data_IF_731576883960
#
_entry.id   IF_731576883960
#
_cell.length_a   1.000
_cell.length_b   1.000
_cell.length_c   1.000
_cell.angle_alpha   90.00
_cell.angle_beta   90.00
_cell.angle_gamma   90.00
#
_symmetry.space_group_name_H-M   'P 1'
#
loop_
_entity.id
_entity.type
_entity.pdbx_description
1 polymer ?
#
# COMPACT_ATOMS: atom_id res chain seq x y z
N UNK A 1 48.77 14.62 54.81
CA UNK A 1 48.90 14.69 53.45
C UNK A 1 47.36 15.03 52.91
N UNK A 2 46.82 15.74 54.30
CA UNK A 2 45.10 16.01 53.48
C UNK A 2 44.90 17.60 53.24
N UNK A 3 46.05 18.36 53.30
CA UNK A 3 45.90 19.92 52.69
C UNK A 3 45.81 19.90 51.18
N UNK A 4 45.87 18.96 50.42
CA UNK A 4 46.03 19.00 49.12
C UNK A 4 44.52 18.46 48.55
N UNK A 5 43.85 17.32 49.04
CA UNK A 5 42.71 16.73 48.50
C UNK A 5 41.73 18.30 49.49
N UNK A 6 41.69 19.27 50.42
CA UNK A 6 40.98 19.85 50.76
C UNK A 6 41.01 20.85 49.59
N UNK A 7 42.53 21.22 49.46
CA UNK A 7 42.19 22.61 48.40
C UNK A 7 41.38 21.90 46.90
N UNK A 8 41.24 20.74 46.05
CA UNK A 8 40.85 20.43 45.42
C UNK A 8 39.27 20.60 45.44
N UNK A 9 39.10 19.98 46.41
CA UNK A 9 37.44 19.37 46.78
C UNK A 9 36.86 21.03 46.84
N UNK A 10 37.56 22.08 47.81
CA UNK A 10 37.31 23.38 47.82
C UNK A 10 37.07 24.17 46.72
N UNK A 11 38.32 24.11 46.19
CA UNK A 11 38.18 24.76 44.68
C UNK A 11 36.82 24.43 43.47
N UNK A 12 36.98 23.04 43.72
CA UNK A 12 35.65 22.23 42.18
C UNK A 12 34.49 23.10 43.21
N UNK A 13 34.15 22.93 44.63
CA UNK A 13 32.73 23.40 45.43
C UNK A 13 32.43 24.97 44.84
N UNK A 14 33.65 26.22 44.87
CA UNK A 14 33.21 27.16 44.25
C UNK A 14 33.19 27.70 43.08
N UNK A 15 34.02 26.74 42.43
CA UNK A 15 34.03 26.83 40.50
C UNK A 15 32.55 26.28 40.05
N UNK A 16 31.61 24.87 41.19
CA UNK A 16 30.82 24.20 40.59
C UNK A 16 29.27 24.94 40.93
N UNK A 17 29.39 26.42 42.10
CA UNK A 17 27.97 26.90 42.42
C UNK A 17 28.38 27.96 41.56
N UNK A 18 29.19 28.38 40.15
CA UNK A 18 29.16 29.41 39.71
C UNK A 18 28.03 28.82 38.52
N UNK A 19 26.90 29.59 38.76
CA UNK A 19 25.76 29.77 37.62
C UNK A 19 25.76 29.34 36.19
N UNK A 20 27.24 29.67 35.74
CA UNK A 20 27.65 29.63 34.62
C UNK A 20 28.16 28.26 33.62
N UNK A 21 28.38 27.70 35.01
CA UNK A 21 29.23 26.65 35.17
C UNK A 21 27.65 25.06 34.22
N UNK A 22 26.97 25.55 35.15
CA UNK A 22 25.45 24.61 35.08
C UNK A 22 25.05 25.55 33.38
N UNK A 23 25.27 26.85 32.88
CA UNK A 23 24.90 27.18 31.44
C UNK A 23 25.61 26.34 30.66
N UNK A 24 27.00 26.13 30.80
CA UNK A 24 28.04 25.65 29.62
C UNK A 24 27.47 23.71 29.58
N UNK A 25 27.36 23.83 30.64
CA UNK A 25 27.07 22.02 31.23
C UNK A 25 25.60 21.78 30.48
N UNK A 26 24.35 22.87 30.53
CA UNK A 26 23.12 22.72 29.88
C UNK A 26 23.41 22.64 27.69
N UNK A 27 24.08 23.59 27.73
CA UNK A 27 24.15 23.67 26.24
C UNK A 27 24.86 22.57 25.83
N UNK A 28 26.19 21.67 26.69
CA UNK A 28 26.50 20.37 25.92
C UNK A 28 25.61 19.65 26.08
N UNK A 29 25.05 19.49 26.68
CA UNK A 29 23.81 18.04 26.78
C UNK A 29 22.85 18.77 25.85
N UNK A 30 22.72 19.75 25.61
CA UNK A 30 21.92 20.25 24.64
C UNK A 30 22.33 19.83 22.86
N UNK A 31 23.35 20.46 22.72
CA UNK A 31 24.49 19.83 21.65
C UNK A 31 24.68 18.48 21.47
N UNK A 32 24.74 17.72 22.62
CA UNK A 32 24.82 16.06 22.17
C UNK A 32 23.71 15.55 22.21
N UNK A 33 22.30 16.16 22.65
CA UNK A 33 20.88 15.74 22.56
C UNK A 33 20.75 15.86 20.79
N UNK A 34 21.47 16.94 20.33
CA UNK A 34 20.46 17.32 19.07
C UNK A 34 21.61 16.63 18.04
N UNK A 35 22.75 16.29 18.42
CA UNK A 35 24.15 15.88 17.74
C UNK A 35 23.25 14.17 17.22
N UNK A 36 22.81 13.42 17.94
CA UNK A 36 22.16 12.43 18.76
C UNK A 36 20.69 12.36 17.43
N UNK A 37 19.87 13.47 17.66
CA UNK A 37 18.85 13.31 16.58
C UNK A 37 19.11 13.33 15.39
N UNK A 38 20.36 14.78 15.06
CA UNK A 38 20.83 14.42 13.74
C UNK A 38 21.51 13.34 13.01
N UNK A 39 21.67 12.22 13.65
CA UNK A 39 22.27 11.22 13.32
C UNK A 39 21.13 9.76 12.88
N UNK A 40 19.56 9.86 12.89
CA UNK A 40 19.21 9.10 12.38
C UNK A 40 18.30 9.35 10.94
N UNK A 41 18.34 8.18 10.50
CA UNK A 41 18.56 7.81 9.18
C UNK A 41 17.07 7.81 8.90
N UNK A 42 15.76 8.47 9.27
CA UNK A 42 14.61 7.84 9.26
C UNK A 42 14.10 8.27 8.05
N UNK A 43 14.30 9.65 6.88
CA UNK A 43 13.80 9.78 5.64
C UNK A 43 13.82 8.58 4.58
N UNK A 44 15.17 7.65 4.85
CA UNK A 44 15.36 6.62 3.70
C UNK A 44 13.93 5.87 4.08
N UNK A 45 13.56 5.04 5.15
CA UNK A 45 12.66 4.45 5.69
C UNK A 45 11.44 4.92 5.01
N UNK A 46 10.92 6.08 5.63
CA UNK A 46 9.40 6.37 4.88
C UNK A 46 9.46 6.56 3.51
N UNK A 47 10.46 6.98 2.37
CA UNK A 47 10.28 6.58 1.58
C UNK A 47 10.27 5.15 0.57
N UNK A 48 10.70 4.52 1.17
CA UNK A 48 10.62 3.50 0.81
C UNK A 48 9.31 2.73 1.05
N UNK A 49 8.39 2.61 1.86
CA UNK A 49 6.89 2.69 2.03
C UNK A 49 6.29 2.91 1.09
N UNK A 50 6.06 4.47 0.70
CA UNK A 50 6.13 5.07 -0.05
C UNK A 50 5.92 4.03 -1.78
N UNK A 51 7.02 3.65 -1.87
CA UNK A 51 7.84 3.35 -2.94
C UNK A 51 6.86 1.71 -2.84
N UNK A 52 6.89 1.42 -1.83
CA UNK A 52 6.63 -0.26 -2.07
C UNK A 52 4.74 -0.40 -1.71
N UNK A 53 4.07 0.95 -1.70
CA UNK A 53 2.75 0.97 -2.10
C UNK A 53 2.40 1.70 -3.50
N UNK A 54 3.55 2.22 -4.25
CA UNK A 54 3.06 2.99 -5.53
C UNK A 54 3.40 1.63 -6.39
N UNK A 55 4.65 0.43 -5.80
CA UNK A 55 4.54 -0.85 -6.49
C UNK A 55 3.30 -1.72 -6.60
N UNK A 56 2.68 -1.85 -5.74
CA UNK A 56 1.34 -2.46 -5.30
C UNK A 56 0.22 -2.14 -6.03
N UNK A 57 0.57 -0.86 -6.48
CA UNK A 57 -0.56 0.00 -7.08
C UNK A 57 -0.49 -0.37 -8.90
N UNK A 58 1.02 -0.47 -9.03
CA UNK A 58 1.53 -0.93 -10.48
C UNK A 58 1.05 -2.36 -10.81
N UNK A 59 1.23 -3.33 -10.08
CA UNK A 59 0.89 -4.34 -10.04
C UNK A 59 -0.16 -4.54 -9.91
N UNK A 60 -1.43 -3.82 -9.03
CA UNK A 60 -2.98 -4.33 -9.33
C UNK A 60 -3.38 -3.62 -10.77
N UNK A 61 -2.84 -2.48 -11.18
CA UNK A 61 -3.37 -2.48 -12.51
C UNK A 61 -2.86 -3.36 -13.69
N UNK A 62 -1.77 -4.04 -13.15
CA UNK A 62 -1.13 -4.99 -14.04
C UNK A 62 -1.94 -5.80 -13.87
N UNK A 63 -2.63 -6.52 -12.97
CA UNK A 63 -3.25 -7.51 -12.56
C UNK A 63 -4.80 -7.73 -12.80
N UNK A 64 -5.19 -6.07 -12.64
CA UNK A 64 -6.48 -5.73 -13.49
C UNK A 64 -6.37 -5.54 -15.12
N UNK A 65 -5.46 -5.35 -15.88
CA UNK A 65 -5.57 -5.35 -17.14
C UNK A 65 -5.07 -7.29 -17.70
N UNK A 66 -4.42 -7.82 -16.87
CA UNK A 66 -4.71 -9.55 -17.35
C UNK A 66 -6.08 -10.02 -17.06
N UNK A 67 -6.56 -9.62 -16.15
CA UNK A 67 -8.13 -9.87 -15.78
C UNK A 67 -9.15 -9.89 -16.84
N UNK A 68 -9.00 -8.46 -17.29
CA UNK A 68 -9.73 -8.01 -18.51
C UNK A 68 -9.55 -8.73 -19.81
N UNK A 69 -8.69 -9.39 -20.19
CA UNK A 69 -8.67 -10.18 -20.94
C UNK A 69 -8.91 -11.85 -20.92
N UNK A 70 -9.16 -12.37 -19.67
CA UNK A 70 -10.10 -13.53 -18.94
C UNK A 70 -11.26 -13.24 -19.14
N UNK A 71 -11.71 -11.94 -18.84
CA UNK A 71 -13.03 -11.28 -18.97
C UNK A 71 -13.64 -11.36 -20.61
N UNK A 72 -12.94 -11.47 -20.88
CA UNK A 72 -13.02 -11.23 -22.71
C UNK A 72 -12.58 -12.86 -23.41
N UNK A 73 -11.84 -13.32 -23.00
CA UNK A 73 -11.68 -14.64 -23.45
C UNK A 73 -10.52 -14.53 -24.75
N UNK A 74 -9.79 -13.62 -24.70
CA UNK A 74 -8.34 -13.22 -25.31
C UNK A 74 -7.23 -14.31 -24.33
N UNK A 75 -6.27 -15.04 -24.84
CA UNK A 75 -5.05 -15.37 -24.56
C UNK A 75 -5.73 -16.04 -23.01
N UNK A 76 -6.38 -16.77 -22.29
CA UNK A 76 -6.93 -17.14 -20.59
C UNK A 76 -5.30 -17.63 -20.35
N UNK A 77 -4.20 -17.32 -19.81
CA UNK A 77 -3.25 -17.66 -19.30
C UNK A 77 -3.58 -17.30 -17.66
N UNK A 78 -4.51 -18.28 -17.25
CA UNK A 78 -5.04 -18.47 -15.59
C UNK A 78 -3.89 -18.96 -14.88
N UNK A 79 -2.66 -19.26 -15.14
CA UNK A 79 -1.51 -19.30 -13.90
C UNK A 79 -0.58 -18.66 -14.22
N UNK A 80 -1.04 -17.25 -15.18
CA UNK A 80 -0.01 -15.77 -15.16
C UNK A 80 -1.01 -15.19 -14.06
N UNK A 81 -2.42 -15.09 -14.22
CA UNK A 81 -3.26 -14.75 -13.38
C UNK A 81 -2.82 -14.99 -11.81
N UNK A 82 -2.64 -16.47 -11.65
CA UNK A 82 -2.69 -17.31 -10.52
C UNK A 82 -1.52 -16.23 -9.77
N UNK A 83 -0.32 -16.48 -10.49
CA UNK A 83 1.22 -16.05 -10.17
C UNK A 83 1.32 -14.91 -9.60
N UNK A 84 0.39 -13.35 -10.73
CA UNK A 84 0.11 -12.16 -10.15
C UNK A 84 -0.55 -12.02 -9.51
N UNK A 85 -1.64 -12.49 -8.51
CA UNK A 85 -2.61 -12.23 -7.74
C UNK A 85 -1.90 -12.86 -6.49
N UNK A 86 -0.74 -13.93 -6.28
CA UNK A 86 0.48 -14.07 -5.37
C UNK A 86 1.04 -13.27 -5.08
N UNK A 87 1.50 -12.22 -6.17
CA UNK A 87 2.85 -11.13 -5.78
C UNK A 87 1.89 -10.14 -5.05
N UNK A 88 0.17 -10.30 -5.24
CA UNK A 88 -0.36 -8.53 -4.95
C UNK A 88 -0.71 -9.32 -2.90
N UNK A 89 -1.02 -10.49 -2.92
CA UNK A 89 -0.72 -10.83 -1.61
C UNK A 89 0.32 -11.05 -0.60
N UNK A 90 1.29 -11.16 -1.39
CA UNK A 90 2.65 -11.25 -0.54
C UNK A 90 3.05 -9.48 -0.58
N UNK A 91 2.78 -8.86 -1.45
CA UNK A 91 3.40 -7.61 -1.03
C UNK A 91 2.08 -6.54 -0.03
N UNK A 92 0.90 -7.05 -0.33
CA UNK A 92 0.10 -6.68 1.13
C UNK A 92 0.29 -7.49 2.34
N UNK A 93 0.82 -8.01 2.41
CA UNK A 93 1.18 -9.46 3.83
C UNK A 93 2.54 -8.50 4.51
N UNK A 94 3.65 -8.54 2.84
CA UNK A 94 4.84 -8.13 3.16
C UNK A 94 5.02 -6.26 3.96
N UNK A 95 4.23 -5.67 3.36
CA UNK A 95 3.50 -4.27 3.62
C UNK A 95 3.22 -4.49 5.14
N UNK A 96 2.23 -5.14 5.56
CA UNK A 96 1.84 -4.66 6.89
C UNK A 96 2.84 -5.47 8.23
N UNK A 97 3.39 -6.39 7.43
CA UNK A 97 4.61 -6.82 8.60
C UNK A 97 5.73 -5.82 8.67
N UNK A 98 6.62 -5.40 7.73
CA UNK A 98 7.23 -4.07 7.70
C UNK A 98 6.70 -2.92 8.28
N UNK A 99 5.68 -2.44 8.66
CA UNK A 99 4.64 -1.31 8.98
C UNK A 99 5.10 -1.68 10.74
N UNK A 100 4.52 -2.87 10.78
CA UNK A 100 4.81 -3.53 12.67
C UNK A 100 5.97 -3.56 12.90
N UNK A 101 6.81 -3.70 12.08
CA UNK A 101 8.87 -3.77 12.65
C UNK A 101 8.65 -2.46 12.49
N UNK A 102 8.48 -0.99 11.79
CA UNK A 102 8.69 0.19 11.58
C UNK A 102 8.15 0.74 13.43
N UNK A 103 6.97 0.46 13.66
CA UNK A 103 5.97 0.21 14.89
C UNK A 103 7.09 0.22 16.30
N UNK A 104 7.18 -0.99 15.86
CA UNK A 104 8.25 -2.01 16.96
C UNK A 104 9.49 -1.16 17.44
N UNK A 105 9.97 -0.32 16.19
CA UNK A 105 11.27 0.58 16.49
C UNK A 105 11.01 1.85 16.89
N UNK A 106 9.72 2.34 17.75
CA UNK A 106 9.47 3.79 17.69
C UNK A 106 9.15 4.38 17.37
N UNK A 107 9.24 4.18 15.68
CA UNK A 107 8.79 4.86 14.72
C UNK A 107 7.46 5.32 14.42
N UNK A 108 7.09 6.34 13.88
CA UNK A 108 5.98 6.79 13.14
C UNK A 108 5.48 5.89 12.51
N UNK A 109 4.11 5.87 12.52
CA UNK A 109 3.58 4.62 11.69
C UNK A 109 1.92 5.11 11.42
N UNK A 110 1.25 4.69 10.41
CA UNK A 110 0.08 4.17 10.27
C UNK A 110 -0.77 3.67 11.10
N UNK A 111 -2.19 4.02 11.25
CA UNK A 111 -2.93 3.72 12.15
C UNK A 111 -3.13 1.94 11.90
N UNK A 112 -2.97 1.19 13.36
CA UNK A 112 -3.64 -0.84 12.90
C UNK A 112 -4.72 -0.71 11.85
N UNK A 113 -5.44 0.05 12.33
CA UNK A 113 -6.87 -0.09 11.58
C UNK A 113 -6.77 -0.01 10.15
N UNK A 114 -6.06 1.27 9.51
CA UNK A 114 -5.82 1.66 8.33
C UNK A 114 -5.13 0.16 7.54
N UNK A 115 -4.06 -0.15 8.62
CA UNK A 115 -2.82 -1.50 7.15
C UNK A 115 -3.65 -3.03 7.34
N UNK A 116 -4.38 -2.95 8.50
CA UNK A 116 -5.45 -4.19 8.49
C UNK A 116 -6.68 -4.24 7.75
N UNK A 117 -7.24 -3.23 7.41
CA UNK A 117 -8.30 -2.99 6.47
C UNK A 117 -7.31 -3.32 5.01
N UNK A 118 -6.77 -2.13 4.46
CA UNK A 118 -5.64 -1.84 3.35
C UNK A 118 -5.21 -3.70 2.95
N UNK A 119 -4.82 -4.27 4.11
CA UNK A 119 -4.56 -5.75 3.83
C UNK A 119 -5.72 -7.05 3.33
N UNK A 120 -6.28 -6.79 4.50
CA UNK A 120 -7.90 -7.35 4.13
C UNK A 120 -9.03 -7.42 3.13
N UNK A 121 -9.18 -6.30 2.51
CA UNK A 121 -9.10 -5.50 1.00
C UNK A 121 -8.29 -6.31 -0.01
N UNK A 122 -6.98 -6.21 -0.33
CA UNK A 122 -6.18 -6.72 -1.07
C UNK A 122 -6.21 -8.51 -0.83
N UNK A 123 -6.61 -9.14 0.30
CA UNK A 123 -6.67 -10.77 0.77
C UNK A 123 -8.14 -11.04 -0.46
N UNK A 124 -9.29 -10.41 0.01
CA UNK A 124 -10.33 -10.36 -0.67
C UNK A 124 -10.56 -10.53 -2.08
N UNK A 125 -9.97 -9.12 -2.52
CA UNK A 125 -9.85 -8.41 -4.02
C UNK A 125 -8.97 -10.02 -4.81
N UNK A 126 -7.90 -10.21 -4.23
CA UNK A 126 -7.09 -11.54 -4.56
C UNK A 126 -8.20 -12.86 -4.34
N UNK A 127 -8.72 -13.38 -3.71
CA UNK A 127 -9.58 -14.74 -3.77
C UNK A 127 -10.79 -14.54 -4.39
N UNK A 128 -11.60 -13.17 -4.44
CA UNK A 128 -12.17 -12.84 -5.53
C UNK A 128 -12.06 -13.13 -7.20
N UNK A 129 -10.56 -12.67 -7.42
CA UNK A 129 -9.87 -12.23 -8.67
C UNK A 129 -9.94 -14.12 -9.45
N UNK A 130 -9.41 -15.16 -8.25
CA UNK A 130 -8.90 -16.65 -8.53
C UNK A 130 -10.40 -17.41 -8.87
N UNK A 131 -11.43 -16.61 -7.66
CA UNK A 131 -12.58 -17.59 -8.02
C UNK A 131 -13.35 -17.09 -9.23
N UNK A 132 -13.07 -15.62 -9.96
CA UNK A 132 -13.41 -15.44 -10.92
C UNK A 132 -13.06 -15.78 -11.94
N UNK A 133 -12.10 -15.72 -12.24
CA UNK A 133 -10.95 -16.74 -13.21
C UNK A 133 -11.09 -17.95 -13.50
N UNK A 134 -11.74 -18.98 -12.38
CA UNK A 134 -11.59 -20.21 -12.98
C UNK A 134 -13.38 -20.67 -13.35
N UNK A 135 -14.32 -19.29 -12.96
CA UNK A 135 -15.58 -19.93 -13.09
C UNK A 135 -15.54 -18.98 -14.52
N UNK A 136 -14.63 -17.94 -14.69
CA UNK A 136 -14.91 -17.20 -16.57
C UNK A 136 -14.56 -18.13 -17.38
N UNK A 137 -13.28 -18.83 -17.06
CA UNK A 137 -12.53 -20.23 -18.06
C UNK A 137 -13.90 -21.33 -18.56
N UNK A 138 -14.48 -21.80 -16.88
CA UNK A 138 -15.27 -23.17 -17.17
C UNK A 138 -16.66 -22.30 -17.49
N UNK A 139 -16.85 -21.17 -17.69
CA UNK A 139 -18.12 -20.53 -18.61
C UNK A 139 -17.99 -20.31 -19.95
N UNK A 140 -16.42 -20.12 -20.68
CA UNK A 140 -16.01 -19.65 -21.97
C UNK A 140 -15.80 -21.24 -22.74
N UNK A 141 -15.64 -22.61 -22.05
CA UNK A 141 -15.88 -23.55 -22.27
C UNK A 141 -17.75 -24.43 -22.38
N UNK A 142 -18.53 -23.93 -21.59
CA UNK A 142 -19.41 -23.95 -22.02
C UNK A 142 -20.53 -23.64 -22.85
N UNK A 143 -19.66 -22.16 -22.98
CA UNK A 143 -20.28 -21.20 -24.49
C UNK A 143 -19.77 -22.08 -25.42
N UNK A 144 -18.54 -21.77 -25.34
CA UNK A 144 -18.08 -22.69 -27.12
C UNK A 144 -18.43 -24.04 -27.20
N UNK A 145 -19.11 -24.90 -26.22
CA UNK A 145 -19.97 -25.89 -26.61
C UNK A 145 -21.41 -25.96 -27.32
N UNK A 146 -21.83 -24.82 -26.52
CA UNK A 146 -23.11 -24.20 -26.87
C UNK A 146 -23.22 -23.41 -28.53
N UNK A 147 -22.35 -22.62 -28.69
CA UNK A 147 -21.91 -21.83 -29.74
C UNK A 147 -22.06 -22.88 -30.88
N UNK A 148 -21.39 -23.98 -31.01
CA UNK A 148 -21.38 -25.31 -31.82
C UNK A 148 -22.79 -25.49 -32.00
N UNK A 149 -23.75 -25.64 -31.15
CA UNK A 149 -24.85 -26.42 -31.33
C UNK A 149 -25.88 -25.57 -31.67
N UNK A 150 -25.38 -24.34 -31.39
CA UNK A 150 -26.71 -23.27 -32.36
C UNK A 150 -26.00 -23.00 -33.54
N UNK A 151 -24.99 -23.32 -33.67
CA UNK A 151 -24.52 -23.08 -35.28
C UNK A 151 -25.12 -23.98 -36.11
N UNK A 152 -25.71 -25.63 -35.60
CA UNK A 152 -26.35 -26.12 -36.21
C UNK A 152 -27.73 -26.18 -35.96
N UNK A 153 -28.55 -24.75 -36.19
CA UNK A 153 -29.68 -24.73 -35.88
C UNK A 153 -30.22 -24.80 -37.09
N UNK A 154 -31.35 -24.67 -37.84
CA UNK A 154 -31.65 -24.74 -39.36
C UNK A 154 -32.30 -23.25 -39.26
N UNK A 155 -32.72 -22.50 -38.38
CA UNK A 155 -33.10 -21.46 -38.36
C UNK A 155 -32.24 -19.99 -38.30
N UNK A 156 -31.77 -19.71 -39.58
CA UNK A 156 -30.98 -18.76 -39.50
C UNK A 156 -31.46 -16.96 -38.49
N UNK A 157 -32.56 -17.10 -38.00
CA UNK A 157 -32.73 -15.86 -37.45
C UNK A 157 -32.49 -16.30 -35.92
N UNK A 158 -32.89 -17.39 -35.67
CA UNK A 158 -33.01 -17.58 -34.07
C UNK A 158 -31.04 -17.95 -34.06
N UNK A 159 -30.69 -18.96 -34.53
CA UNK A 159 -29.09 -18.62 -34.71
C UNK A 159 -28.20 -17.71 -34.88
N UNK A 160 -28.20 -16.73 -35.69
CA UNK A 160 -27.83 -15.38 -35.43
C UNK A 160 -27.92 -14.42 -34.53
N UNK A 161 -29.39 -14.42 -34.06
CA UNK A 161 -29.40 -13.74 -32.65
C UNK A 161 -29.23 -14.36 -31.92
N UNK A 162 -28.95 -15.90 -31.11
CA UNK A 162 -27.92 -16.36 -29.72
C UNK A 162 -27.14 -16.31 -29.79
N UNK A 163 -26.51 -16.19 -31.38
CA UNK A 163 -25.00 -15.90 -31.63
C UNK A 163 -24.38 -14.48 -31.51
N UNK A 164 -24.95 -13.20 -31.49
CA UNK A 164 -25.21 -11.94 -31.61
C UNK A 164 -25.21 -11.59 -29.60
N UNK A 165 -26.33 -12.57 -29.12
CA UNK A 165 -26.05 -12.72 -27.49
C UNK A 165 -24.85 -13.12 -26.91
N UNK A 166 -24.67 -14.18 -27.27
CA UNK A 166 -23.58 -15.22 -26.71
C UNK A 166 -22.34 -14.00 -26.89
N UNK A 167 -22.14 -13.53 -28.20
CA UNK A 167 -20.73 -12.55 -28.30
C UNK A 167 -21.22 -11.32 -27.17
N UNK A 168 -22.25 -10.73 -27.10
CA UNK A 168 -22.40 -9.85 -25.79
C UNK A 168 -22.18 -9.88 -24.66
N UNK A 169 -22.29 -11.47 -24.24
CA UNK A 169 -22.28 -12.09 -22.92
C UNK A 169 -20.49 -12.51 -22.59
N UNK A 170 -19.83 -12.76 -23.67
CA UNK A 170 -18.37 -12.30 -24.05
C UNK A 170 -17.39 -11.45 -23.79
N UNK A 171 -17.87 -10.38 -24.23
CA UNK A 171 -17.27 -9.30 -23.86
C UNK A 171 -17.94 -8.61 -22.34
N UNK A 172 -18.34 -9.66 -21.33
CA UNK A 172 -18.95 -9.48 -20.12
C UNK A 172 -19.86 -8.20 -20.07
N UNK A 173 -20.60 -8.24 -20.84
CA UNK A 173 -22.35 -7.86 -20.91
C UNK A 173 -23.13 -8.25 -19.87
N UNK A 174 -24.08 -8.10 -19.45
CA UNK A 174 -25.21 -8.60 -19.37
C UNK A 174 -26.27 -8.72 -20.35
N UNK A 175 -26.24 -10.01 -20.54
CA UNK A 175 -27.55 -10.72 -21.79
C UNK A 175 -29.10 -10.87 -21.07
N UNK A 176 -29.88 -10.36 -21.80
CA UNK A 176 -31.08 -10.80 -21.38
C UNK A 176 -31.83 -11.43 -22.27
N UNK A 177 -32.37 -12.67 -22.26
CA UNK A 177 -32.87 -13.66 -23.10
C UNK A 177 -34.20 -14.01 -23.34
N UNK A 178 -35.23 -12.96 -23.56
CA UNK A 178 -36.66 -13.34 -23.47
C UNK A 178 -36.93 -14.71 -23.67
N UNK A 179 -38.13 -15.36 -22.79
CA UNK A 179 -38.47 -16.53 -22.60
C UNK A 179 -39.30 -16.77 -23.75
N UNK A 180 -39.77 -16.22 -24.54
CA UNK A 180 -39.82 -16.71 -26.13
C UNK A 180 -38.93 -17.06 -27.40
N UNK A 181 -37.42 -16.35 -26.94
CA UNK A 181 -36.44 -16.53 -27.53
C UNK A 181 -35.91 -17.78 -27.48
N UNK A 182 -36.22 -18.33 -26.30
CA UNK A 182 -35.61 -19.30 -25.58
C UNK A 182 -36.33 -20.53 -25.94
N UNK A 183 -37.76 -20.05 -26.06
CA UNK A 183 -38.41 -21.47 -26.51
C UNK A 183 -38.01 -21.75 -27.97
N UNK A 184 -37.37 -20.99 -29.16
CA UNK A 184 -36.92 -21.67 -30.21
C UNK A 184 -35.88 -21.97 -30.32
N UNK A 185 -35.37 -22.49 -29.32
CA UNK A 185 -34.12 -23.78 -29.04
C UNK A 185 -34.55 -25.17 -28.58
N UNK A 186 -34.01 -25.92 -28.95
CA UNK A 186 -34.29 -27.43 -28.75
C UNK A 186 -34.30 -27.36 -27.32
N UNK A 187 -35.20 -28.10 -27.09
CA UNK A 187 -35.40 -28.52 -25.18
C UNK A 187 -34.30 -28.99 -24.69
N UNK A 188 -33.05 -30.13 -25.30
CA UNK A 188 -32.02 -29.92 -24.56
C UNK A 188 -30.46 -29.34 -24.40
N UNK A 189 -30.88 -27.80 -24.92
CA UNK A 189 -30.20 -26.78 -25.20
C UNK A 189 -30.48 -25.68 -24.37
N UNK A 190 -31.90 -25.56 -24.13
CA UNK A 190 -32.69 -24.49 -23.63
C UNK A 190 -31.73 -24.12 -22.25
N UNK A 191 -32.18 -25.23 -21.20
CA UNK A 191 -31.69 -25.33 -20.18
C UNK A 191 -30.42 -25.05 -19.74
N UNK A 192 -29.31 -25.22 -20.87
CA UNK A 192 -27.88 -25.05 -20.53
C UNK A 192 -27.74 -23.75 -20.91
N UNK A 193 -28.25 -23.22 -21.89
CA UNK A 193 -28.34 -21.55 -22.68
C UNK A 193 -28.78 -20.86 -21.57
N UNK A 194 -30.15 -20.77 -21.21
CA UNK A 194 -30.39 -20.22 -19.76
C UNK A 194 -29.53 -20.56 -18.60
N UNK A 195 -29.06 -21.06 -18.37
CA UNK A 195 -28.12 -21.25 -17.07
C UNK A 195 -26.77 -20.31 -17.47
N UNK A 196 -26.25 -20.43 -18.65
CA UNK A 196 -25.08 -19.69 -19.19
C UNK A 196 -25.27 -18.17 -19.16
N UNK A 197 -26.43 -17.93 -19.17
CA UNK A 197 -26.92 -16.41 -19.55
C UNK A 197 -26.78 -15.73 -17.60
N UNK A 198 -27.15 -16.71 -17.33
CA UNK A 198 -27.44 -16.36 -15.57
C UNK A 198 -25.80 -16.45 -15.07
N UNK A 199 -25.10 -17.77 -15.29
CA UNK A 199 -23.90 -17.33 -14.38
C UNK A 199 -23.06 -16.14 -15.13
N UNK A 200 -23.05 -15.69 -16.44
CA UNK A 200 -22.80 -14.55 -17.14
C UNK A 200 -23.36 -13.53 -16.41
N UNK A 201 -24.31 -13.14 -15.74
CA UNK A 201 -24.55 -12.10 -14.74
C UNK A 201 -24.22 -11.90 -13.73
N UNK A 202 -24.25 -13.28 -12.95
CA UNK A 202 -23.42 -13.30 -12.13
C UNK A 202 -21.83 -12.63 -11.58
N UNK A 203 -21.07 -13.53 -13.17
CA UNK A 203 -19.44 -12.95 -13.28
C UNK A 203 -19.66 -11.74 -13.34
N UNK A 204 -20.50 -11.04 -14.00
CA UNK A 204 -20.43 -9.41 -14.18
C UNK A 204 -20.32 -8.90 -13.00
N UNK A 205 -21.80 -9.45 -12.06
CA UNK A 205 -21.68 -8.74 -10.99
C UNK A 205 -20.65 -8.97 -10.31
N UNK A 206 -20.16 -9.95 -9.87
CA UNK A 206 -18.65 -10.16 -9.25
C UNK A 206 -17.64 -9.71 -9.47
N UNK A 207 -17.50 -9.26 -11.38
CA UNK A 207 -16.57 -8.49 -11.71
C UNK A 207 -16.24 -7.11 -10.94
N UNK A 208 -17.78 -6.45 -10.64
CA UNK A 208 -17.44 -5.02 -10.19
C UNK A 208 -17.76 -5.31 -8.67
N UNK A 209 -17.26 -5.94 -7.88
CA UNK A 209 -17.23 -6.41 -6.39
C UNK A 209 -15.68 -6.15 -6.33
N UNK A 210 -14.93 -6.96 -6.45
CA UNK A 210 -13.24 -6.71 -6.93
C UNK A 210 -12.62 -5.60 -7.88
N UNK A 211 -13.74 -5.05 -8.64
CA UNK A 211 -13.25 -3.87 -9.57
C UNK A 211 -13.18 -2.37 -8.90
N UNK A 212 -12.97 -2.52 -7.81
CA UNK A 212 -13.50 -1.30 -6.60
C UNK A 212 -12.28 -0.94 -6.13
N UNK A 213 -12.18 0.11 -6.00
CA UNK A 213 -11.03 1.56 -5.72
C UNK A 213 -10.83 1.35 -3.73
N UNK A 214 -11.61 0.44 -3.11
CA UNK A 214 -11.37 0.62 -1.94
C UNK A 214 -9.73 0.34 -1.31
N UNK A 215 -9.17 -0.63 -2.08
CA UNK A 215 -7.35 -1.12 -1.26
C UNK A 215 -6.45 0.30 -2.16
N UNK A 216 -6.83 0.85 -3.12
CA UNK A 216 -6.57 1.84 -3.99
C UNK A 216 -6.24 3.28 -3.35
N UNK A 217 -7.65 3.32 -2.36
CA UNK A 217 -7.85 4.52 -1.17
C UNK A 217 -7.34 4.44 0.05
N UNK A 218 -7.39 3.37 0.83
CA UNK A 218 -6.17 2.71 1.63
C UNK A 218 -5.08 2.97 1.44
N UNK A 219 -4.28 2.28 0.36
CA UNK A 219 -2.73 2.90 -0.02
C UNK A 219 -2.73 4.34 -0.19
N UNK A 220 -3.38 4.88 -0.49
CA UNK A 220 -3.15 6.66 -0.59
C UNK A 220 -3.29 7.00 0.46
N UNK A 221 -4.27 6.91 1.55
CA UNK A 221 -4.08 7.27 2.90
C UNK A 221 -2.55 7.11 3.51
N UNK A 222 -2.27 6.22 3.68
CA UNK A 222 -0.63 5.26 4.02
C UNK A 222 0.00 6.16 3.41
N UNK A 223 0.35 6.47 1.77
CA UNK A 223 1.30 7.04 1.56
C UNK A 223 1.07 8.28 1.38
N UNK A 224 0.14 9.24 1.93
CA UNK A 224 -0.07 10.48 2.39
C UNK A 224 0.65 11.02 3.54
N UNK A 225 0.10 9.40 4.62
CA UNK A 225 1.03 9.59 5.75
C UNK A 225 2.71 9.51 6.09
N UNK A 226 3.01 8.87 4.83
CA UNK A 226 4.67 8.66 4.70
C UNK A 226 4.84 10.08 4.12
N UNK A 227 4.49 10.50 3.33
CA UNK A 227 4.82 11.66 2.64
C UNK A 227 4.92 12.74 3.55
N UNK A 228 3.89 12.76 4.19
CA UNK A 228 3.84 13.89 5.42
C UNK A 228 4.95 14.18 6.14
N UNK A 229 5.33 12.63 7.14
CA UNK A 229 5.90 12.80 8.21
C UNK A 229 7.59 12.39 7.50
N UNK A 230 7.66 12.52 6.40
CA UNK A 230 9.02 12.10 5.19
C UNK A 230 9.37 13.58 5.44
N UNK A 231 8.16 14.94 5.34
CA UNK A 231 8.04 16.18 4.74
C UNK A 231 8.58 17.01 6.18
N UNK A 232 7.89 16.38 6.95
CA UNK A 232 7.62 17.23 8.59
C UNK A 232 9.53 16.73 8.73
N UNK A 233 10.23 15.43 8.70
CA UNK A 233 11.68 15.39 9.09
C UNK A 233 12.37 16.01 8.34
N UNK A 234 12.57 16.29 7.13
CA UNK A 234 13.44 17.15 6.05
C UNK A 234 12.95 18.52 6.88
N UNK A 235 12.21 18.88 7.16
CA UNK A 235 11.74 20.36 7.79
C UNK A 235 12.72 20.31 9.28
N UNK A 236 12.85 19.21 9.84
CA UNK A 236 13.31 19.00 11.48
C UNK A 236 15.09 18.82 11.34
N UNK A 237 15.24 18.36 10.11
CA UNK A 237 16.59 18.12 9.76
C UNK A 237 17.33 19.53 9.29
N UNK A 238 16.39 20.31 8.87
CA UNK A 238 17.15 21.88 8.44
C UNK A 238 17.25 22.80 9.36
N UNK A 239 16.35 22.43 10.48
CA UNK A 239 16.44 22.95 11.86
C UNK A 239 17.63 22.83 12.36
N UNK A 240 17.70 21.45 12.73
CA UNK A 240 19.17 21.39 13.51
C UNK A 240 20.41 22.11 13.77
N UNK A 241 20.82 21.73 12.01
CA UNK A 241 22.12 22.48 11.56
C UNK A 241 22.20 24.17 12.17
N UNK A 242 21.37 24.83 12.05
CA UNK A 242 20.80 25.99 12.60
C UNK A 242 20.78 25.77 14.18
N UNK A 243 20.11 25.39 14.82
CA UNK A 243 20.38 25.38 16.14
C UNK A 243 21.37 24.91 16.71
N UNK A 244 22.00 23.99 16.10
CA UNK A 244 23.54 23.51 16.19
C UNK A 244 24.16 24.88 16.22
N UNK A 245 24.47 25.53 15.09
CA UNK A 245 25.33 26.49 15.12
C UNK A 245 24.64 27.96 16.06
N UNK A 246 23.73 27.50 16.55
CA UNK A 246 23.20 29.02 17.19
C UNK A 246 23.83 28.70 18.62
N UNK A 247 23.61 27.31 19.14
CA UNK A 247 23.90 26.83 20.56
C UNK A 247 25.54 26.72 20.96
N UNK A 248 26.61 26.54 19.65
CA UNK A 248 27.72 26.71 19.22
C UNK A 248 28.41 27.75 19.67
N UNK A 249 27.88 29.20 18.70
CA UNK A 249 27.82 30.40 19.04
C UNK A 249 27.59 31.28 20.71
N UNK A 250 26.33 30.67 20.97
CA UNK A 250 26.31 30.57 22.36
C UNK A 250 27.22 30.15 23.55
N UNK A 251 27.53 29.19 23.20
CA UNK A 251 28.88 28.61 23.68
C UNK A 251 30.06 29.01 24.06
N UNK A 252 30.80 29.80 22.23
CA UNK A 252 32.07 30.38 22.83
C UNK A 252 31.74 31.70 22.82
N UNK A 253 30.63 32.48 22.95
CA UNK A 253 30.41 33.64 23.47
C UNK A 253 30.07 33.21 25.06
N UNK A 254 29.87 32.23 25.54
CA UNK A 254 29.99 32.06 27.34
C UNK A 254 31.06 31.86 27.39
N UNK A 255 32.12 30.96 26.78
CA UNK A 255 33.42 30.72 27.04
C UNK A 255 34.37 32.14 26.90
N UNK A 256 34.00 32.67 26.09
CA UNK A 256 35.20 34.07 25.85
C UNK A 256 34.92 35.05 26.99
N UNK A 257 33.33 35.36 27.09
CA UNK A 257 32.93 36.18 28.54
C UNK A 257 33.77 35.42 29.59
N UNK A 258 34.05 34.22 30.48
CA UNK A 258 34.41 33.54 31.07
C UNK A 258 36.17 33.77 31.19
N UNK A 259 36.68 33.66 29.84
CA UNK A 259 38.03 34.15 29.52
C UNK A 259 38.21 35.26 30.20
N UNK A 260 37.56 36.50 29.65
CA UNK A 260 37.77 38.34 30.57
C UNK A 260 37.29 38.17 31.62
N UNK A 261 36.51 37.71 32.30
CA UNK A 261 35.96 37.79 33.43
C UNK A 261 37.27 37.24 34.31
N UNK A 262 37.54 35.79 34.47
CA UNK A 262 38.70 35.03 35.07
C UNK A 262 39.89 35.88 34.76
N UNK A 263 40.00 36.69 34.12
CA UNK A 263 41.06 37.75 34.00
C UNK A 263 41.08 39.20 34.66
N UNK A 264 40.64 39.30 35.07
CA UNK A 264 40.54 40.42 36.20
C UNK A 264 40.01 39.92 37.81
#
# INVERSE_FOLDING_TARGET
MDEKNKSIASTFNTKIRTSWVWLVLAITVGLTILFYVSQKPQVIVYASFTKALSDYRLQEAHVMRLMDRVRVGFDVDTVAVQAQSMTLREMAVSYSREVDQLRNLGERAPSNETVNRFEKEVLGKVASLRRYAHRRTLWFESCTKLERIVGEQQDSRVRDGFREALHMARSGRIVVVGPEELQALPDSVRGPMANLFQENEELSMAWRSFDNDMAAAYSEDMGRFFQQESLDEMSLKSRIPMAFYFLSLVLLLSTFFFALYARR
#
